data_IF_532404108002
#
_entry.id   IF_532404108002
#
_cell.length_a   1.000
_cell.length_b   1.000
_cell.length_c   1.000
_cell.angle_alpha   90.00
_cell.angle_beta   90.00
_cell.angle_gamma   90.00
#
_symmetry.space_group_name_H-M   'P 1'
#
loop_
_entity.id
_entity.type
_entity.pdbx_description
1 polymer ?
#
# COMPACT_ATOMS: atom_id res chain seq x y z
N UNK A 1 -20.97 -44.66 16.30
CA UNK A 1 -20.37 -44.07 15.26
C UNK A 1 -20.32 -42.32 14.91
N UNK A 2 -21.54 -42.43 15.12
CA UNK A 2 -22.12 -40.96 15.27
C UNK A 2 -22.03 -39.76 16.15
N UNK A 3 -22.12 -40.11 17.31
CA UNK A 3 -20.99 -39.43 18.39
C UNK A 3 -19.70 -39.37 18.32
N UNK A 4 -18.83 -39.90 17.66
CA UNK A 4 -17.05 -39.46 17.35
C UNK A 4 -17.03 -38.54 16.54
N UNK A 5 -17.89 -38.52 15.65
CA UNK A 5 -17.93 -37.52 14.26
C UNK A 5 -18.59 -36.08 14.34
N UNK A 6 -19.27 -36.07 15.61
CA UNK A 6 -20.25 -35.03 15.91
C UNK A 6 -18.83 -34.03 17.29
N UNK A 7 -18.29 -34.68 17.65
CA UNK A 7 -17.10 -34.45 18.57
C UNK A 7 -15.61 -33.92 17.75
N UNK A 8 -16.18 -34.85 16.66
CA UNK A 8 -14.34 -34.16 15.83
C UNK A 8 -14.91 -32.69 15.09
N UNK A 9 -16.34 -32.92 14.72
CA UNK A 9 -16.84 -31.44 13.66
C UNK A 9 -16.62 -30.23 14.76
N UNK A 10 -16.83 -30.24 15.86
CA UNK A 10 -17.06 -29.41 16.89
C UNK A 10 -15.74 -28.92 17.51
N UNK A 11 -14.49 -29.94 17.51
CA UNK A 11 -13.13 -29.55 17.37
C UNK A 11 -12.75 -28.72 16.51
N UNK A 12 -13.00 -29.22 15.28
CA UNK A 12 -12.73 -28.48 13.67
C UNK A 12 -13.14 -26.87 14.13
N UNK A 13 -14.71 -26.76 14.18
CA UNK A 13 -14.90 -25.94 14.35
C UNK A 13 -15.00 -24.72 15.35
N UNK A 14 -14.36 -24.90 16.78
CA UNK A 14 -13.44 -24.00 17.89
C UNK A 14 -11.83 -23.34 17.11
N UNK A 15 -11.18 -24.34 16.01
CA UNK A 15 -10.05 -23.64 15.83
C UNK A 15 -10.21 -22.83 14.88
N UNK A 16 -11.26 -23.00 13.36
CA UNK A 16 -11.79 -22.55 12.48
C UNK A 16 -11.74 -20.65 13.48
N UNK A 17 -13.07 -20.95 14.38
CA UNK A 17 -13.51 -19.49 15.22
C UNK A 17 -12.43 -18.52 16.08
N UNK A 18 -11.22 -19.13 16.26
CA UNK A 18 -10.17 -18.57 17.06
C UNK A 18 -9.25 -17.79 15.98
N UNK A 19 -9.01 -18.58 15.09
CA UNK A 19 -7.88 -18.12 13.67
C UNK A 19 -8.75 -16.91 13.11
N UNK A 20 -10.38 -17.00 13.17
CA UNK A 20 -11.03 -15.62 12.68
C UNK A 20 -10.97 -14.74 13.40
N UNK A 21 -10.89 -14.35 14.48
CA UNK A 21 -10.63 -13.62 15.66
C UNK A 21 -9.39 -13.12 15.79
N UNK A 22 -8.16 -13.77 15.34
CA UNK A 22 -7.05 -13.35 15.59
C UNK A 22 -6.74 -12.29 13.89
N UNK A 23 -6.91 -12.96 12.65
CA UNK A 23 -7.15 -12.19 11.95
C UNK A 23 -7.69 -11.12 11.85
N UNK A 24 -8.59 -11.11 12.58
CA UNK A 24 -9.91 -9.83 12.58
C UNK A 24 -8.59 -8.49 13.55
N UNK A 25 -8.28 -9.34 14.38
CA UNK A 25 -7.98 -8.18 15.17
C UNK A 25 -6.34 -8.04 14.82
N UNK A 26 -5.76 -8.83 14.44
CA UNK A 26 -4.08 -8.34 13.22
C UNK A 26 -4.79 -7.08 12.33
N UNK A 27 -6.26 -6.85 11.56
CA UNK A 27 -6.31 -6.37 10.41
C UNK A 27 -7.43 -4.92 10.88
N UNK A 28 -7.34 -4.82 12.37
CA UNK A 28 -8.47 -4.04 12.98
C UNK A 28 -8.54 -2.38 12.50
N UNK A 29 -7.28 -1.87 12.37
CA UNK A 29 -6.64 -0.49 12.10
C UNK A 29 -5.80 -0.33 10.79
N UNK A 30 -6.00 -1.51 10.22
CA UNK A 30 -4.35 -1.42 8.71
C UNK A 30 -5.37 -2.79 7.98
N UNK A 31 -4.80 -1.78 6.27
CA UNK A 31 -5.34 -2.84 5.49
C UNK A 31 -4.45 -4.17 5.24
N UNK A 32 -3.31 -3.91 5.59
CA UNK A 32 -2.11 -4.21 5.21
C UNK A 32 -1.57 -4.77 6.55
N UNK A 33 -0.41 -5.66 6.04
CA UNK A 33 0.64 -6.10 7.26
C UNK A 33 1.81 -6.15 6.87
N UNK A 34 2.89 -5.58 7.33
CA UNK A 34 4.27 -6.53 7.17
C UNK A 34 4.83 -7.21 7.90
N UNK A 35 5.43 -8.51 7.41
CA UNK A 35 6.30 -9.43 8.08
C UNK A 35 7.28 -9.90 7.73
N UNK A 36 7.83 -10.83 8.43
CA UNK A 36 8.65 -11.67 7.94
C UNK A 36 8.58 -13.42 8.55
N UNK A 37 9.36 -14.01 7.11
CA UNK A 37 8.81 -15.16 7.94
C UNK A 37 10.45 -15.89 7.03
N UNK A 38 10.89 -17.44 7.41
CA UNK A 38 12.30 -18.18 6.93
C UNK A 38 12.11 -18.95 5.86
N UNK A 39 12.55 -19.13 4.93
CA UNK A 39 12.54 -19.98 3.80
C UNK A 39 13.65 -21.22 4.15
N UNK A 40 12.86 -22.44 3.76
CA UNK A 40 13.84 -23.46 3.50
C UNK A 40 13.70 -24.22 2.15
N UNK A 41 14.46 -25.22 1.85
CA UNK A 41 14.57 -26.14 0.67
C UNK A 41 12.98 -26.20 0.45
N UNK A 42 11.80 -26.82 1.20
CA UNK A 42 10.75 -27.27 0.76
C UNK A 42 9.71 -26.04 0.66
N UNK A 43 9.87 -24.92 0.79
CA UNK A 43 9.47 -23.49 0.82
C UNK A 43 9.02 -22.80 -0.87
N UNK A 44 7.99 -23.60 -1.01
CA UNK A 44 7.82 -22.94 -2.50
C UNK A 44 7.41 -20.72 -2.20
N UNK A 45 8.33 -20.46 -2.69
CA UNK A 45 8.16 -19.00 -2.87
C UNK A 45 7.31 -18.70 -4.12
N UNK A 46 7.21 -19.40 -5.16
CA UNK A 46 6.95 -19.00 -6.21
C UNK A 46 5.24 -19.09 -6.26
N UNK A 47 4.89 -20.31 -5.18
CA UNK A 47 3.58 -20.23 -4.85
C UNK A 47 2.71 -19.61 -4.27
N UNK A 48 4.00 -18.69 -2.60
CA UNK A 48 3.95 -18.20 -2.14
C UNK A 48 3.41 -16.50 -2.64
N UNK A 49 4.08 -15.75 -3.51
CA UNK A 49 4.06 -14.62 -4.17
C UNK A 49 2.38 -14.57 -4.78
N UNK A 50 1.86 -15.59 -4.90
CA UNK A 50 0.38 -15.26 -5.43
C UNK A 50 -0.33 -14.75 -4.33
N UNK A 51 0.15 -15.00 -3.55
CA UNK A 51 -0.69 -14.40 -1.95
C UNK A 51 -0.72 -13.31 -1.45
N UNK A 52 1.00 -13.20 -1.70
CA UNK A 52 1.50 -12.24 -0.49
C UNK A 52 2.75 -11.32 -1.33
N UNK A 53 3.23 -9.82 -1.55
CA UNK A 53 3.51 -9.31 -2.09
C UNK A 53 5.28 -9.68 -1.35
N UNK A 54 6.18 -9.71 -2.24
CA UNK A 54 7.95 -10.15 -1.32
C UNK A 54 8.30 -8.69 -1.27
N UNK A 55 8.71 -7.99 -0.86
CA UNK A 55 9.73 -7.04 -0.38
C UNK A 55 10.97 -7.16 -0.89
N UNK A 56 11.58 -8.22 -0.06
CA UNK A 56 12.98 -8.82 0.51
C UNK A 56 13.44 -10.06 1.01
N UNK A 57 13.99 -10.63 0.07
CA UNK A 57 15.15 -12.00 0.59
C UNK A 57 16.17 -11.73 1.08
N UNK A 58 16.79 -12.13 2.36
CA UNK A 58 17.72 -11.81 2.61
C UNK A 58 19.12 -13.32 2.24
N UNK A 59 20.61 -13.13 2.17
CA UNK A 59 21.25 -13.78 1.66
C UNK A 59 21.38 -15.42 2.64
N UNK A 60 20.04 -14.95 4.24
CA UNK A 60 19.89 -15.99 5.23
C UNK A 60 18.76 -16.59 4.83
N UNK A 61 18.21 -16.10 3.90
CA UNK A 61 16.78 -17.07 3.37
C UNK A 61 15.11 -16.36 4.41
N UNK A 62 15.58 -15.31 5.11
CA UNK A 62 14.37 -14.66 5.44
C UNK A 62 14.12 -13.45 4.31
N UNK A 63 12.82 -13.75 4.84
CA UNK A 63 11.60 -12.95 3.45
C UNK A 63 11.50 -11.81 4.50
N UNK A 64 10.58 -10.88 3.52
CA UNK A 64 10.10 -9.56 4.41
C UNK A 64 8.60 -9.82 2.86
N UNK A 65 7.57 -9.22 3.99
CA UNK A 65 6.72 -9.20 2.87
C UNK A 65 5.47 -8.37 3.06
N UNK A 66 4.64 -7.61 2.14
CA UNK A 66 3.29 -6.92 2.93
C UNK A 66 2.41 -7.87 2.26
N UNK A 67 1.68 -8.28 2.85
CA UNK A 67 -0.21 -8.69 2.57
C UNK A 67 -1.41 -8.04 3.24
N UNK A 68 -2.45 -8.07 2.06
CA UNK A 68 -3.73 -7.74 2.59
C UNK A 68 -4.09 -8.70 3.25
N UNK A 69 -5.64 -8.56 4.25
CA UNK A 69 -6.23 -9.77 4.94
C UNK A 69 -6.30 -10.99 4.40
N UNK A 70 -7.06 -10.78 3.21
CA UNK A 70 -7.59 -11.81 1.84
C UNK A 70 -5.68 -12.62 1.82
N UNK A 71 -4.81 -11.83 1.22
CA UNK A 71 -3.23 -12.61 1.47
C UNK A 71 -2.58 -13.55 2.19
N UNK A 72 -3.03 -12.61 3.22
CA UNK A 72 -2.30 -13.01 4.85
C UNK A 72 -3.31 -14.44 5.31
N UNK A 73 -4.19 -14.37 5.26
CA UNK A 73 -5.19 -15.46 5.32
C UNK A 73 -5.21 -16.99 4.77
N UNK A 74 -4.43 -16.77 3.37
CA UNK A 74 -3.66 -18.01 2.08
C UNK A 74 -2.74 -18.12 2.98
N UNK A 75 -1.62 -17.21 3.24
CA UNK A 75 -0.33 -17.57 3.75
C UNK A 75 -0.23 -18.13 5.32
N UNK A 76 -1.53 -17.42 5.83
CA UNK A 76 -1.48 -18.42 7.30
C UNK A 76 -2.05 -20.19 6.60
N UNK A 77 -2.17 -20.45 6.27
CA UNK A 77 -2.65 -22.11 5.81
C UNK A 77 -1.94 -22.43 5.31
N UNK A 78 -0.23 -22.09 5.42
CA UNK A 78 0.44 -22.86 5.00
C UNK A 78 0.89 -23.24 6.47
N UNK A 79 1.08 -22.88 7.36
CA UNK A 79 1.25 -23.36 8.67
C UNK A 79 3.13 -22.82 8.53
N UNK A 80 3.57 -21.51 7.96
CA UNK A 80 4.97 -21.33 8.14
C UNK A 80 4.83 -20.48 9.18
N UNK A 81 5.64 -20.46 10.21
CA UNK A 81 6.30 -19.50 11.25
C UNK A 81 6.30 -18.29 10.68
N UNK A 82 6.19 -17.27 11.15
CA UNK A 82 6.25 -15.70 10.87
C UNK A 82 5.64 -14.56 12.11
N UNK A 83 6.48 -13.65 11.78
CA UNK A 83 6.46 -12.50 12.79
C UNK A 83 6.21 -11.86 12.19
N UNK A 84 5.37 -10.64 12.83
CA UNK A 84 4.75 -9.59 12.12
C UNK A 84 5.78 -8.35 12.87
N UNK A 85 6.14 -7.71 11.91
CA UNK A 85 6.73 -6.37 11.97
C UNK A 85 6.15 -5.09 11.92
N UNK A 86 6.83 -3.60 12.49
CA UNK A 86 6.25 -2.50 12.66
C UNK A 86 6.35 -2.23 10.84
N UNK A 87 5.64 -1.56 10.43
CA UNK A 87 5.07 -1.15 8.99
C UNK A 87 6.03 -0.03 9.01
N UNK A 88 7.34 -0.28 7.48
CA UNK A 88 8.22 0.34 7.46
C UNK A 88 7.58 1.79 6.99
N UNK A 89 6.57 2.47 6.58
CA UNK A 89 6.29 3.70 6.17
C UNK A 89 5.76 4.24 7.89
N UNK A 90 5.41 3.59 8.60
CA UNK A 90 5.68 4.52 10.16
C UNK A 90 6.78 4.81 10.73
N UNK A 91 8.10 4.70 10.55
CA UNK A 91 9.08 4.90 11.15
C UNK A 91 9.54 6.30 10.58
N UNK A 92 8.97 6.50 9.51
CA UNK A 92 9.36 8.55 9.45
C UNK A 92 8.02 9.34 9.07
N UNK A 93 7.80 9.98 9.85
CA UNK A 93 7.03 11.22 10.12
C UNK A 93 7.79 12.59 9.10
N UNK A 94 7.66 11.96 7.22
CA UNK A 94 7.93 13.47 6.96
C UNK A 94 7.21 14.99 6.91
N UNK A 95 7.87 15.64 6.71
CA UNK A 95 7.45 17.47 6.93
C UNK A 95 5.85 17.45 5.63
N UNK A 96 4.58 17.43 5.74
CA UNK A 96 3.90 17.63 4.73
C UNK A 96 3.74 18.75 4.53
N UNK A 97 3.20 19.33 3.32
CA UNK A 97 2.86 20.36 2.67
C UNK A 97 1.78 20.59 2.29
N UNK A 98 0.24 20.95 3.32
CA UNK A 98 -1.03 21.08 3.16
C UNK A 98 -1.74 22.41 2.28
N UNK A 99 -1.06 22.99 2.01
CA UNK A 99 -1.15 24.24 1.00
C UNK A 99 -0.40 25.07 0.45
N UNK A 100 -0.35 25.29 -0.78
CA UNK A 100 0.93 25.56 -1.63
C UNK A 100 0.93 27.18 -1.78
N UNK A 101 1.64 27.93 -0.59
CA UNK A 101 2.49 29.40 -0.75
C UNK A 101 3.63 29.16 -1.82
N UNK A 102 3.49 28.44 -2.87
CA UNK A 102 4.75 28.15 -3.93
C UNK A 102 5.71 28.85 -3.89
N UNK A 103 5.25 30.10 -3.91
CA UNK A 103 6.29 31.28 -4.43
C UNK A 103 7.44 31.68 -3.28
N UNK A 104 7.16 31.55 -2.17
CA UNK A 104 7.91 31.96 -0.82
C UNK A 104 8.87 30.05 -0.43
N UNK A 105 8.78 29.09 -1.35
CA UNK A 105 9.57 27.83 -0.70
C UNK A 105 10.47 28.36 -1.21
N UNK A 106 11.74 28.67 -0.39
CA UNK A 106 13.25 28.95 -0.22
C UNK A 106 13.56 27.42 -0.18
N UNK A 107 13.71 26.28 0.54
CA UNK A 107 13.85 24.93 0.87
C UNK A 107 12.73 24.20 0.49
N UNK A 108 13.30 23.13 -0.42
CA UNK A 108 12.35 21.62 -0.55
C UNK A 108 12.34 20.63 -0.02
N UNK A 109 12.49 20.80 1.09
CA UNK A 109 12.89 19.99 2.56
C UNK A 109 11.61 19.47 3.01
N UNK A 110 10.31 19.35 1.96
CA UNK A 110 8.83 18.31 2.27
C UNK A 110 8.29 17.80 1.35
N UNK A 111 7.49 16.80 1.49
CA UNK A 111 6.42 16.42 0.88
C UNK A 111 5.06 17.10 0.63
N UNK A 112 4.59 17.90 -0.64
CA UNK A 112 3.53 18.18 -0.90
C UNK A 112 2.22 16.99 -0.47
N UNK A 113 1.00 17.40 -0.23
CA UNK A 113 0.11 16.64 -0.06
C UNK A 113 -0.66 16.81 -1.40
N UNK A 114 -2.03 16.05 -2.17
CA UNK A 114 -2.27 15.92 -3.06
C UNK A 114 -2.82 17.44 -3.44
N UNK A 115 -3.65 18.21 -2.79
CA UNK A 115 -4.35 19.36 -2.42
C UNK A 115 -3.09 20.22 -2.70
N UNK A 116 -2.14 20.19 -2.00
CA UNK A 116 -0.68 21.50 -2.48
C UNK A 116 -0.50 21.29 -3.66
N UNK A 117 -0.48 20.00 -4.37
CA UNK A 117 -0.28 19.49 -5.74
C UNK A 117 -0.90 20.21 -6.43
N UNK A 118 -1.96 19.95 -6.82
CA UNK A 118 -3.17 20.37 -7.46
C UNK A 118 -2.96 22.28 -7.62
N UNK A 119 -2.66 22.88 -6.68
CA UNK A 119 -2.16 24.11 -6.33
C UNK A 119 -0.93 24.73 -7.22
N UNK A 120 -0.11 23.85 -6.80
CA UNK A 120 0.66 24.04 -7.24
C UNK A 120 0.75 24.10 -8.24
N UNK A 121 -0.16 23.16 -9.59
CA UNK A 121 -0.17 22.76 -11.03
C UNK A 121 -1.10 24.00 -11.39
N UNK A 122 -1.86 24.72 -10.87
CA UNK A 122 -2.68 25.87 -11.25
C UNK A 122 -1.94 26.63 -11.34
N UNK A 123 -1.08 26.94 -10.12
CA UNK A 123 -0.42 28.29 -9.84
C UNK A 123 0.91 28.52 -10.83
N UNK A 124 1.36 27.39 -11.12
CA UNK A 124 2.05 27.50 -12.32
C UNK A 124 1.44 27.55 -13.72
N UNK A 125 0.14 27.27 -14.11
CA UNK A 125 -0.61 27.73 -15.57
C UNK A 125 -0.93 29.20 -15.44
N UNK A 126 -0.99 29.77 -14.34
CA UNK A 126 -1.86 30.79 -13.98
C UNK A 126 -0.39 31.86 -13.67
N UNK A 127 0.55 31.74 -13.54
CA UNK A 127 1.86 32.45 -13.63
C UNK A 127 2.69 32.26 -15.48
N UNK A 128 2.29 31.09 -16.03
CA UNK A 128 2.59 31.14 -17.05
C UNK A 128 2.20 30.64 -18.22
N UNK A 129 0.48 31.22 -18.24
CA UNK A 129 -0.34 31.34 -19.11
C UNK A 129 -0.09 30.84 -21.11
N UNK A 130 0.66 31.79 -21.26
CA UNK A 130 1.27 31.49 -22.86
C UNK A 130 2.28 30.22 -22.93
N UNK A 131 2.78 29.61 -21.75
CA UNK A 131 4.24 28.34 -21.42
C UNK A 131 3.57 27.19 -21.44
N UNK A 132 2.22 27.29 -20.54
CA UNK A 132 1.89 26.22 -19.84
C UNK A 132 0.53 26.29 -19.99
N UNK A 133 -0.46 24.80 -19.70
CA UNK A 133 -1.54 24.67 -19.74
C UNK A 133 -1.85 23.25 -18.77
N UNK A 134 -3.06 23.19 -17.78
CA UNK A 134 -3.25 22.04 -16.96
C UNK A 134 -4.70 21.67 -17.01
N UNK A 135 -4.85 20.90 -17.76
CA UNK A 135 -6.02 20.15 -17.76
C UNK A 135 -6.08 18.52 -17.18
N UNK A 136 -7.22 18.05 -16.66
CA UNK A 136 -7.06 16.94 -16.12
C UNK A 136 -7.69 15.61 -17.80
N UNK A 137 -6.50 14.80 -17.25
CA UNK A 137 -7.09 13.30 -18.04
C UNK A 137 -8.36 12.78 -17.43
N UNK A 138 -8.91 12.45 -16.33
CA UNK A 138 -9.91 12.08 -15.46
C UNK A 138 -9.20 11.84 -14.32
N UNK A 139 -10.30 11.08 -13.56
CA UNK A 139 -10.33 10.83 -12.13
C UNK A 139 -9.84 9.29 -11.59
N UNK A 140 -9.06 9.25 -10.25
CA UNK A 140 -8.93 8.37 -9.77
C UNK A 140 -10.37 7.15 -9.32
N UNK A 141 -10.50 6.24 -8.96
CA UNK A 141 -11.26 5.32 -8.59
C UNK A 141 -12.04 6.15 -6.95
N UNK A 142 -11.39 7.03 -6.24
CA UNK A 142 -11.29 7.53 -4.95
C UNK A 142 -11.88 9.28 -5.33
N UNK A 143 -11.65 9.31 -6.98
CA UNK A 143 -12.69 10.89 -7.55
C UNK A 143 -11.73 12.10 -7.21
N UNK A 144 -9.99 11.47 -7.26
CA UNK A 144 -9.09 12.52 -7.16
C UNK A 144 -8.55 12.73 -8.85
N UNK A 145 -8.52 13.75 -9.08
CA UNK A 145 -8.60 14.57 -10.78
C UNK A 145 -7.23 14.04 -11.17
N UNK A 146 -6.34 13.77 -12.24
CA UNK A 146 -4.91 13.34 -12.98
C UNK A 146 -5.06 13.86 -13.70
N UNK A 147 -4.27 15.26 -13.35
CA UNK A 147 -3.88 16.67 -14.02
C UNK A 147 -2.71 16.26 -15.05
N UNK A 148 -2.71 17.15 -15.71
CA UNK A 148 -1.65 16.88 -16.79
C UNK A 148 -0.93 18.27 -16.99
N UNK A 149 0.04 18.80 -16.85
CA UNK A 149 0.71 20.06 -17.40
C UNK A 149 1.34 19.76 -18.53
N UNK A 150 1.14 20.61 -19.57
CA UNK A 150 1.95 20.89 -21.01
C UNK A 150 2.41 21.87 -20.86
N UNK A 151 3.62 21.55 -21.59
CA UNK A 151 4.44 23.12 -21.43
C UNK A 151 5.12 23.10 -23.17
N UNK A 152 4.69 24.12 -23.54
CA UNK A 152 4.58 24.58 -25.10
C UNK A 152 5.46 25.78 -25.23
N UNK A 153 5.99 26.03 -26.46
CA UNK A 153 6.45 27.22 -26.95
C UNK A 153 4.85 28.13 -27.22
N UNK A 154 3.79 27.35 -27.72
CA UNK A 154 2.77 27.81 -28.01
C UNK A 154 1.40 27.32 -27.85
N UNK A 155 0.81 27.70 -26.69
CA UNK A 155 -0.72 26.58 -25.87
C UNK A 155 -1.41 27.02 -26.69
N UNK A 156 -1.62 27.87 -28.25
CA UNK A 156 -2.95 28.01 -29.04
C UNK A 156 -2.86 26.81 -29.90
N UNK A 157 -1.51 26.68 -30.20
CA UNK A 157 -1.66 25.70 -31.36
C UNK A 157 -1.30 24.01 -31.10
N UNK A 158 -2.31 23.04 -31.56
CA UNK A 158 -1.62 22.09 -31.79
C UNK A 158 -0.38 21.76 -32.71
N UNK A 159 1.02 21.83 -32.20
CA UNK A 159 1.68 20.79 -32.61
C UNK A 159 1.30 19.44 -33.41
#
# INVERSE_FOLDING_TARGET
MLRKTILISILLSFTAFAIAQDIDNIFKDRSEVYFTFDVNTDTDLQSLSRAISIDNVTPEMQVFAYANKKGFSEFMKRGISYTILQHPGTLHHPRMLDVAGVKNIDSWDFYPTYDAYVDMMYQFEADFPELCDVFSIGTTNEGRELLVARITDNVSQSE
#
